data_IF_584517178698
#
_entry.id   IF_584517178698
#
_cell.length_a   1.000
_cell.length_b   1.000
_cell.length_c   1.000
_cell.angle_alpha   90.00
_cell.angle_beta   90.00
_cell.angle_gamma   90.00
#
_symmetry.space_group_name_H-M   'P 1'
#
loop_
_entity.id
_entity.type
_entity.pdbx_description
1 polymer ?
#
# COMPACT_ATOMS: atom_id res chain seq x y z
N UNK A 1 -4.12 16.97 1.12
CA UNK A 1 -5.20 16.58 0.90
C UNK A 1 -6.48 17.13 -0.18
N UNK A 2 -6.61 18.47 0.55
CA UNK A 2 -7.58 19.14 -0.36
C UNK A 2 -7.17 19.88 -1.80
N UNK A 3 -6.34 20.04 -2.08
CA UNK A 3 -6.14 20.45 -3.64
C UNK A 3 -6.14 19.23 -4.79
N UNK A 4 -6.20 17.87 -3.86
CA UNK A 4 -6.19 16.99 -4.49
C UNK A 4 -7.59 16.53 -4.88
N UNK A 5 -8.35 16.68 -4.18
CA UNK A 5 -10.03 16.77 -4.10
C UNK A 5 -10.39 17.56 -5.11
N UNK A 6 -9.83 18.87 -4.81
CA UNK A 6 -10.20 19.96 -5.92
C UNK A 6 -9.89 19.36 -7.01
N UNK A 7 -8.80 19.11 -7.77
CA UNK A 7 -8.40 18.81 -9.15
C UNK A 7 -9.52 17.59 -9.41
N UNK A 8 -9.82 16.59 -8.57
CA UNK A 8 -10.73 15.59 -9.03
C UNK A 8 -12.26 15.84 -8.99
N UNK A 9 -12.25 16.82 -8.07
CA UNK A 9 -13.98 17.30 -8.25
C UNK A 9 -14.16 18.20 -9.86
N UNK A 10 -12.81 18.90 -10.14
CA UNK A 10 -13.00 19.82 -11.23
C UNK A 10 -12.96 18.54 -12.58
N UNK A 11 -12.46 17.48 -12.59
CA UNK A 11 -12.30 16.93 -13.66
C UNK A 11 -13.74 15.68 -13.62
N UNK A 12 -14.49 16.10 -12.71
CA UNK A 12 -15.48 15.33 -12.64
C UNK A 12 -16.78 15.72 -12.93
N UNK A 13 -16.90 17.37 -12.44
CA UNK A 13 -17.82 17.90 -12.02
C UNK A 13 -17.70 19.27 -13.58
N UNK A 14 -16.37 19.75 -13.80
CA UNK A 14 -16.18 20.94 -14.20
C UNK A 14 -15.86 21.97 -13.20
N UNK A 15 -15.06 23.34 -14.05
CA UNK A 15 -14.87 24.31 -12.88
C UNK A 15 -15.54 24.61 -12.25
N UNK A 16 -15.38 25.19 -10.69
CA UNK A 16 -16.41 25.06 -9.41
C UNK A 16 -16.91 24.26 -9.57
N UNK A 17 -17.37 22.59 -9.68
CA UNK A 17 -18.29 22.00 -9.50
C UNK A 17 -17.41 20.70 -8.30
N UNK A 18 -18.69 20.50 -7.66
CA UNK A 18 -18.29 19.36 -6.58
C UNK A 18 -18.34 19.30 -5.47
N UNK A 19 -18.15 18.16 -4.84
CA UNK A 19 -18.24 18.39 -3.12
C UNK A 19 -17.54 18.98 -2.15
N UNK A 20 -16.53 18.35 -2.67
CA UNK A 20 -15.00 19.17 -1.86
C UNK A 20 -14.54 20.90 -2.59
N UNK A 21 -15.10 21.26 -3.61
CA UNK A 21 -15.27 22.66 -4.62
C UNK A 21 -16.06 23.63 -3.57
N UNK A 22 -17.68 22.59 -3.65
CA UNK A 22 -18.69 23.29 -2.14
C UNK A 22 -18.48 23.78 -0.71
N UNK A 23 -17.79 22.18 -0.49
CA UNK A 23 -17.36 22.63 1.39
C UNK A 23 -16.38 23.24 1.22
N UNK A 24 -15.31 23.61 0.33
CA UNK A 24 -14.30 24.86 0.56
C UNK A 24 -14.41 26.16 0.50
N UNK A 25 -15.80 26.58 -0.15
CA UNK A 25 -16.10 27.81 -0.84
C UNK A 25 -14.56 28.81 -0.87
N UNK A 26 -14.53 29.81 -0.55
CA UNK A 26 -13.70 30.61 -0.55
C UNK A 26 -12.56 30.03 -0.34
N UNK A 27 -12.20 29.54 0.63
CA UNK A 27 -10.78 28.70 1.00
C UNK A 27 -10.22 28.17 -0.26
N UNK A 28 -11.15 27.28 -0.97
CA UNK A 28 -10.59 26.83 -1.95
C UNK A 28 -9.81 27.66 -3.04
N UNK A 29 -10.08 28.55 -3.47
CA UNK A 29 -9.34 29.54 -4.24
C UNK A 29 -7.71 29.91 -3.92
N UNK A 30 -7.66 29.63 -2.16
CA UNK A 30 -6.28 30.24 -1.93
C UNK A 30 -5.38 28.80 -2.01
N UNK A 31 -6.04 27.58 -2.25
CA UNK A 31 -5.36 26.43 -2.49
C UNK A 31 -5.41 25.99 -3.63
N UNK A 32 -6.15 25.90 -4.64
CA UNK A 32 -6.33 25.51 -6.06
C UNK A 32 -7.09 26.67 -6.86
N UNK A 33 -6.57 27.35 -7.86
CA UNK A 33 -7.28 27.97 -8.79
C UNK A 33 -7.98 27.68 -9.54
N UNK A 34 -9.29 27.83 -9.55
CA UNK A 34 -10.24 27.35 -10.88
C UNK A 34 -9.83 27.28 -12.17
N UNK A 35 -9.95 26.28 -12.57
CA UNK A 35 -9.78 25.78 -14.07
C UNK A 35 -8.22 25.22 -13.79
N UNK A 36 -7.27 25.07 -12.67
CA UNK A 36 -5.84 24.64 -12.79
C UNK A 36 -5.51 23.74 -13.69
N UNK A 37 -6.38 22.49 -13.54
CA UNK A 37 -6.12 21.10 -14.44
C UNK A 37 -6.54 21.24 -15.35
N UNK A 38 -8.07 21.88 -15.95
CA UNK A 38 -8.61 22.41 -17.00
C UNK A 38 -7.63 23.00 -18.17
N UNK A 39 -6.71 23.84 -17.49
CA UNK A 39 -5.82 25.04 -18.60
C UNK A 39 -4.47 24.33 -18.51
N UNK A 40 -4.09 23.35 -17.54
CA UNK A 40 -2.68 23.06 -17.58
C UNK A 40 -2.92 21.91 -18.75
N UNK A 41 -1.17 21.40 -18.89
CA UNK A 41 -1.19 20.44 -20.33
C UNK A 41 -1.84 19.20 -20.25
N UNK A 42 -2.42 19.43 -18.68
CA UNK A 42 -2.79 17.46 -18.35
C UNK A 42 -4.40 17.73 -17.98
N UNK A 43 -5.07 18.17 -18.82
CA UNK A 43 -6.35 18.29 -18.88
C UNK A 43 -7.05 16.94 -18.83
N UNK A 44 -6.48 16.45 -19.70
CA UNK A 44 -7.37 14.82 -19.77
C UNK A 44 -5.96 13.60 -18.73
N UNK A 45 -5.49 14.25 -18.03
CA UNK A 45 -4.49 13.21 -17.31
C UNK A 45 -4.25 14.04 -15.70
N UNK A 46 -5.68 13.18 -14.96
CA UNK A 46 -5.57 13.81 -13.69
C UNK A 46 -4.54 13.40 -13.33
N UNK A 47 -4.09 11.73 -13.32
CA UNK A 47 -2.93 11.56 -12.60
C UNK A 47 -1.36 12.09 -12.94
N UNK A 48 -1.18 12.52 -13.79
CA UNK A 48 -0.06 13.36 -14.28
C UNK A 48 0.02 14.83 -13.68
N UNK A 49 -1.35 15.61 -13.98
CA UNK A 49 -1.39 16.65 -12.76
C UNK A 49 -0.92 16.18 -11.45
N UNK A 50 -1.62 15.46 -10.78
CA UNK A 50 -1.49 15.04 -9.51
C UNK A 50 -0.18 14.92 -9.29
N UNK A 51 0.86 14.23 -9.66
CA UNK A 51 1.81 13.73 -9.59
C UNK A 51 3.03 14.94 -10.29
N UNK A 52 2.58 15.97 -11.05
CA UNK A 52 3.63 16.97 -11.42
C UNK A 52 3.40 18.53 -9.99
N UNK A 53 2.04 18.37 -10.06
CA UNK A 53 1.46 19.72 -9.33
C UNK A 53 0.73 19.72 -8.13
N UNK A 54 0.36 18.82 -7.56
CA UNK A 54 0.04 18.51 -6.03
C UNK A 54 0.90 17.86 -5.18
N UNK A 55 1.31 16.55 -5.80
CA UNK A 55 2.02 15.47 -4.92
C UNK A 55 1.84 13.91 -5.37
N UNK A 56 2.70 13.38 -4.95
CA UNK A 56 2.69 11.95 -4.95
C UNK A 56 1.68 10.97 -4.34
N UNK A 57 1.14 10.40 -4.96
CA UNK A 57 -0.20 9.09 -4.55
C UNK A 57 -0.52 8.31 -5.37
N UNK A 58 -0.27 7.16 -4.65
CA UNK A 58 0.34 5.53 -4.87
C UNK A 58 -0.92 5.30 -6.46
N UNK A 59 -2.23 5.87 -5.86
CA UNK A 59 -3.11 5.19 -6.86
C UNK A 59 -2.88 6.21 -8.26
N UNK A 60 -2.47 7.63 -8.06
CA UNK A 60 -1.88 8.47 -9.02
C UNK A 60 -0.87 7.80 -9.84
N UNK A 61 -0.23 7.28 -9.10
CA UNK A 61 1.72 6.50 -9.98
C UNK A 61 1.02 5.35 -10.44
N UNK A 62 0.33 4.45 -9.36
CA UNK A 62 -0.50 3.40 -10.82
C UNK A 62 -0.94 3.69 -11.77
N UNK A 63 -2.13 4.31 -11.85
CA UNK A 63 -2.82 4.70 -12.82
C UNK A 63 -2.08 5.49 -14.30
N UNK A 64 -0.54 5.84 -13.45
CA UNK A 64 0.81 6.46 -14.51
C UNK A 64 1.37 4.65 -15.29
N UNK A 65 1.48 4.06 -14.05
CA UNK A 65 2.38 2.68 -14.44
C UNK A 65 1.33 1.90 -15.66
N UNK A 66 -0.14 1.92 -15.58
CA UNK A 66 -0.91 1.02 -16.41
C UNK A 66 -0.76 1.92 -17.83
N UNK A 67 -1.26 2.83 -17.51
CA UNK A 67 -1.33 4.02 -18.81
C UNK A 67 0.33 3.70 -20.01
N UNK A 68 1.03 3.25 -19.19
CA UNK A 68 2.25 3.16 -19.95
C UNK A 68 2.65 1.71 -20.13
N UNK A 69 1.49 0.63 -19.21
CA UNK A 69 1.77 -0.27 -19.89
C UNK A 69 0.53 -0.28 -21.34
N UNK A 70 -0.37 -0.30 -21.35
CA UNK A 70 -1.60 0.25 -22.29
C UNK A 70 -1.25 0.46 -23.73
N UNK A 71 0.01 1.20 -23.44
CA UNK A 71 1.08 1.49 -24.59
C UNK A 71 2.48 1.12 -25.17
N UNK A 72 2.11 0.08 -24.39
CA UNK A 72 3.26 -0.75 -24.95
C UNK A 72 4.88 -0.14 -24.57
N UNK A 73 4.80 0.69 -23.37
CA UNK A 73 5.63 1.59 -23.78
C UNK A 73 6.31 1.10 -22.30
N UNK A 74 7.10 -0.19 -22.61
CA UNK A 74 8.14 -0.93 -21.23
C UNK A 74 8.72 -0.34 -20.55
N UNK A 75 9.43 0.49 -21.45
CA UNK A 75 10.90 1.67 -20.44
C UNK A 75 9.79 2.38 -19.44
N UNK A 76 9.16 3.35 -20.10
CA UNK A 76 8.21 4.27 -18.89
C UNK A 76 7.11 3.63 -18.04
N UNK A 77 6.95 2.01 -18.56
CA UNK A 77 5.86 1.49 -17.39
C UNK A 77 6.79 0.96 -15.97
N UNK A 78 8.14 0.38 -16.26
CA UNK A 78 8.91 -0.61 -15.54
C UNK A 78 9.79 0.60 -14.54
N UNK A 79 10.61 2.13 -15.10
CA UNK A 79 10.82 3.23 -14.60
C UNK A 79 9.68 4.01 -13.99
N UNK A 80 8.36 3.94 -13.78
CA UNK A 80 7.74 4.66 -12.88
C UNK A 80 7.12 3.36 -11.97
N UNK A 81 7.18 2.33 -12.36
CA UNK A 81 6.88 1.24 -11.05
C UNK A 81 8.21 0.90 -10.30
N UNK A 82 9.27 0.92 -10.69
CA UNK A 82 10.25 1.24 -9.86
C UNK A 82 10.31 2.62 -8.90
N UNK A 83 10.15 3.83 -9.56
CA UNK A 83 9.94 4.95 -9.02
C UNK A 83 8.49 5.37 -7.84
N UNK A 84 7.40 4.52 -8.22
CA UNK A 84 6.80 4.18 -7.42
C UNK A 84 6.76 3.41 -6.00
N UNK A 85 7.78 2.42 -6.22
CA UNK A 85 8.40 1.67 -5.03
C UNK A 85 9.12 2.36 -4.60
N UNK A 86 9.94 3.44 -5.11
CA UNK A 86 11.03 4.61 -4.07
C UNK A 86 9.89 5.37 -3.86
N UNK A 87 8.97 5.79 -3.70
CA UNK A 87 8.14 6.59 -3.31
C UNK A 87 8.00 6.83 -1.68
N UNK A 88 7.89 8.13 -1.51
CA UNK A 88 7.05 8.58 0.11
C UNK A 88 6.22 7.60 0.52
N UNK A 89 6.42 6.26 0.41
CA UNK A 89 5.27 5.02 0.97
C UNK A 89 5.91 4.30 1.66
N UNK A 90 7.14 4.93 2.20
CA UNK A 90 8.07 3.47 3.08
C UNK A 90 7.03 2.92 4.08
N UNK A 91 7.39 1.85 4.63
CA UNK A 91 6.66 0.52 5.30
C UNK A 91 5.03 0.40 4.49
N UNK A 92 5.36 0.63 3.59
CA UNK A 92 3.93 -0.37 2.93
C UNK A 92 4.55 -1.36 1.48
N UNK A 93 3.97 -2.03 1.22
CA UNK A 93 4.14 -3.21 0.86
C UNK A 93 3.39 -3.15 -0.91
N UNK A 94 2.24 -2.51 -1.06
CA UNK A 94 2.06 -2.33 -1.76
C UNK A 94 2.39 -1.77 -3.47
N UNK A 95 3.48 -0.53 -2.90
CA UNK A 95 4.26 0.14 -4.31
C UNK A 95 5.05 -1.33 -4.76
N UNK A 96 5.68 -1.56 -3.76
CA UNK A 96 7.01 -3.05 -4.48
C UNK A 96 5.86 -3.86 -5.12
N UNK A 97 4.64 -4.76 -4.43
CA UNK A 97 4.22 -5.67 -5.33
C UNK A 97 3.65 -5.28 -6.11
N UNK A 98 3.20 -3.52 -7.04
CA UNK A 98 2.59 -2.90 -7.92
C UNK A 98 4.24 -2.92 -8.95
N UNK A 99 5.24 -2.85 -8.74
CA UNK A 99 6.14 -3.39 -9.23
C UNK A 99 6.83 -4.69 -9.91
N UNK A 100 6.50 -5.66 -8.69
CA UNK A 100 7.02 -6.60 -8.75
C UNK A 100 6.10 -7.49 -10.13
N UNK A 101 4.54 -7.09 -9.74
CA UNK A 101 3.76 -7.58 -10.68
C UNK A 101 3.93 -6.66 -12.65
N UNK A 102 4.57 -5.38 -12.44
CA UNK A 102 4.35 -5.03 -13.74
C UNK A 102 5.59 -5.68 -14.34
N UNK A 103 6.76 -6.15 -13.81
CA UNK A 103 7.86 -7.07 -14.00
C UNK A 103 7.45 -8.21 -14.68
N UNK A 104 6.53 -8.71 -13.91
CA UNK A 104 6.35 -9.90 -14.28
C UNK A 104 5.24 -9.64 -15.67
N UNK A 105 4.39 -8.68 -15.78
CA UNK A 105 4.27 -8.36 -17.31
C UNK A 105 4.57 -7.92 -18.68
N UNK A 106 5.96 -7.63 -18.41
CA UNK A 106 7.21 -7.63 -19.41
C UNK A 106 8.10 -9.12 -19.61
N UNK A 107 7.51 -10.28 -18.70
CA UNK A 107 8.26 -11.54 -18.53
C UNK A 107 9.79 -11.43 -17.73
N UNK A 108 9.65 -10.52 -17.13
CA UNK A 108 11.57 -10.49 -16.18
C UNK A 108 10.85 -11.21 -14.87
N UNK A 109 10.70 -12.82 -15.58
CA UNK A 109 10.51 -13.80 -13.77
C UNK A 109 11.48 -13.61 -13.04
N UNK A 110 12.77 -13.53 -13.23
CA UNK A 110 13.75 -13.62 -11.75
C UNK A 110 13.34 -12.04 -10.89
N UNK A 111 13.48 -11.30 -11.93
CA UNK A 111 13.64 -9.71 -10.55
C UNK A 111 11.80 -9.41 -10.66
N UNK A 112 11.23 -10.12 -10.66
CA UNK A 112 9.81 -10.14 -10.63
C UNK A 112 9.25 -10.72 -9.00
N UNK A 113 10.08 -12.33 -9.25
CA UNK A 113 10.35 -12.80 -8.11
C UNK A 113 10.69 -12.44 -6.82
N UNK A 114 12.00 -11.52 -7.15
CA UNK A 114 12.82 -11.06 -6.07
C UNK A 114 12.13 -10.06 -5.18
N UNK A 115 11.56 -9.05 -5.99
CA UNK A 115 10.77 -8.00 -6.04
C UNK A 115 9.65 -8.65 -4.94
N UNK A 116 8.68 -9.36 -5.63
CA UNK A 116 7.76 -9.76 -5.15
C UNK A 116 8.47 -9.89 -3.23
N UNK A 117 9.20 -11.29 -2.99
CA UNK A 117 9.82 -11.23 -1.97
C UNK A 117 10.34 -10.05 -1.47
N UNK A 118 10.73 -8.90 -1.42
CA UNK A 118 10.77 -7.63 -1.28
C UNK A 118 9.39 -6.85 -0.90
N UNK A 119 7.95 -7.07 -1.93
CA UNK A 119 7.48 -6.52 -0.92
C UNK A 119 6.83 -6.97 0.11
N UNK A 120 6.97 -8.41 0.13
CA UNK A 120 6.39 -9.27 1.27
C UNK A 120 7.26 -9.38 2.93
N UNK A 121 8.32 -8.53 2.44
CA UNK A 121 9.87 -8.66 3.88
C UNK A 121 9.58 -7.06 3.99
N UNK A 122 9.05 -5.85 3.18
CA UNK A 122 9.07 -4.42 3.44
C UNK A 122 8.10 -3.82 4.32
N UNK A 123 6.99 -4.27 4.48
CA UNK A 123 5.31 -3.67 5.41
C UNK A 123 4.66 -5.14 5.29
N UNK A 124 3.33 -4.35 6.13
CA UNK A 124 1.86 -4.95 5.86
C UNK A 124 1.29 -5.37 5.06
N UNK A 125 1.12 -6.88 4.80
CA UNK A 125 0.51 -7.40 3.79
C UNK A 125 -0.96 -6.34 3.47
N UNK A 126 -1.79 -6.34 4.46
CA UNK A 126 -3.12 -5.40 4.37
C UNK A 126 -2.96 -4.46 3.42
N UNK A 127 -1.39 -4.03 3.54
CA UNK A 127 -1.50 -2.74 2.55
C UNK A 127 -1.65 -2.90 1.10
N UNK A 128 -1.52 -4.06 0.25
CA UNK A 128 -1.58 -4.41 -0.81
C UNK A 128 -3.31 -4.21 -1.64
N UNK A 129 -3.95 -4.61 -0.79
CA UNK A 129 -5.25 -4.32 -1.79
C UNK A 129 -6.13 -5.09 -1.04
N UNK A 130 -7.35 -5.04 -0.85
CA UNK A 130 -8.84 -5.31 -0.15
C UNK A 130 -9.02 -6.74 -0.49
N UNK A 131 -8.92 -6.99 -1.73
CA UNK A 131 -9.62 -8.06 -2.67
C UNK A 131 -9.02 -9.40 -2.42
N UNK A 132 -7.46 -9.67 -2.38
CA UNK A 132 -6.66 -10.67 -2.31
C UNK A 132 -6.50 -10.94 -3.17
N UNK A 133 -6.39 -10.46 -4.73
CA UNK A 133 -5.74 -10.36 -5.72
C UNK A 133 -4.66 -10.25 -6.06
N UNK A 134 -3.69 -9.20 -5.49
CA UNK A 134 -2.26 -8.66 -5.47
C UNK A 134 -1.75 -9.38 -4.56
N UNK A 135 -2.08 -10.03 -2.86
CA UNK A 135 -1.45 -10.87 -2.45
C UNK A 135 -1.27 -12.47 -3.38
N UNK A 136 -2.31 -13.10 -3.73
CA UNK A 136 -2.43 -14.18 -4.42
C UNK A 136 -1.12 -14.24 -5.47
N UNK A 137 -1.37 -13.24 -6.22
CA UNK A 137 0.21 -13.11 -6.87
C UNK A 137 1.50 -12.45 -6.73
N UNK A 138 1.33 -11.91 -5.86
CA UNK A 138 2.93 -11.70 -4.76
C UNK A 138 3.46 -13.44 -4.42
N UNK A 139 2.11 -14.30 -3.92
CA UNK A 139 2.18 -15.83 -2.95
C UNK A 139 3.10 -16.44 -4.50
N UNK A 140 2.21 -16.23 -5.93
CA UNK A 140 2.79 -16.38 -6.43
C UNK A 140 4.03 -16.70 -7.10
N UNK A 141 4.43 -15.59 -7.30
CA UNK A 141 5.74 -14.71 -8.12
C UNK A 141 7.18 -15.40 -7.11
N UNK A 142 6.53 -14.62 -5.74
CA UNK A 142 7.91 -15.37 -4.74
C UNK A 142 7.85 -16.96 -4.85
N UNK A 143 7.10 -17.91 -4.89
CA UNK A 143 7.23 -19.05 -4.87
C UNK A 143 6.77 -19.32 -3.60
N UNK A 144 5.92 -18.54 -2.63
CA UNK A 144 5.18 -19.11 -2.10
C UNK A 144 4.16 -19.55 -1.41
N UNK A 145 3.18 -19.57 -2.61
CA UNK A 145 1.91 -20.12 -2.57
C UNK A 145 1.95 -21.73 -2.00
N UNK A 146 0.77 -22.07 -1.35
CA UNK A 146 0.55 -23.10 -0.43
C UNK A 146 1.65 -22.90 1.06
N UNK A 147 2.15 -21.60 1.58
CA UNK A 147 2.85 -21.51 2.50
C UNK A 147 2.03 -20.95 3.56
N UNK A 148 1.73 -21.43 5.28
CA UNK A 148 1.69 -20.38 6.00
C UNK A 148 2.16 -18.86 5.89
N UNK A 149 1.24 -17.78 6.18
CA UNK A 149 1.93 -16.60 6.75
C UNK A 149 3.17 -16.61 7.46
N UNK A 150 3.18 -17.20 8.56
CA UNK A 150 3.80 -17.35 9.62
C UNK A 150 5.27 -18.16 9.03
N UNK A 151 4.75 -18.83 8.53
CA UNK A 151 6.68 -19.53 7.65
C UNK A 151 7.33 -18.45 6.77
N UNK A 152 6.21 -17.81 6.16
CA UNK A 152 6.82 -17.25 5.13
C UNK A 152 7.65 -16.15 5.39
N UNK A 153 6.52 -15.33 6.37
CA UNK A 153 7.08 -14.15 7.50
C UNK A 153 8.30 -14.80 8.13
N UNK A 154 9.05 -15.90 8.83
CA UNK A 154 9.72 -16.32 9.53
C UNK A 154 11.22 -16.74 8.21
N UNK A 155 10.78 -17.21 7.14
CA UNK A 155 12.11 -17.38 5.63
C UNK A 155 12.53 -15.87 5.58
N UNK A 156 11.39 -14.96 5.32
CA UNK A 156 12.15 -13.61 4.87
C UNK A 156 12.52 -12.86 5.69
N UNK A 157 12.31 -13.08 7.46
CA UNK A 157 13.08 -12.52 8.19
C UNK A 157 14.26 -13.62 8.70
N UNK A 158 14.93 -14.05 7.88
CA UNK A 158 15.91 -14.70 7.92
C UNK A 158 16.08 -16.35 8.91
N UNK A 159 14.85 -16.76 9.22
CA UNK A 159 14.46 -18.27 9.92
C UNK A 159 14.92 -19.36 8.64
N UNK A 160 16.21 -19.37 8.72
CA UNK A 160 17.08 -20.64 8.75
C UNK A 160 18.49 -20.66 8.40
N UNK A 161 18.96 -19.57 9.38
CA UNK A 161 20.47 -19.59 9.42
C UNK A 161 20.52 -20.02 11.26
N UNK A 162 21.54 -20.97 11.20
CA UNK A 162 22.16 -21.85 12.45
C UNK A 162 22.35 -20.57 13.52
N UNK A 163 21.97 -20.31 14.34
CA UNK A 163 22.43 -19.13 15.11
C UNK A 163 23.95 -19.31 15.28
N UNK A 164 24.94 -19.84 14.65
CA UNK A 164 26.23 -20.16 15.31
C UNK A 164 27.16 -18.72 14.57
N UNK A 165 26.57 -17.69 15.11
CA UNK A 165 27.27 -16.36 14.80
C UNK A 165 26.50 -14.97 14.79
N UNK A 166 26.35 -14.28 15.96
CA UNK A 166 26.52 -13.00 16.42
C UNK A 166 25.45 -12.36 15.73
N UNK A 167 24.13 -12.52 16.81
CA UNK A 167 23.00 -11.69 17.31
C UNK A 167 23.91 -10.42 17.66
N UNK A 168 23.74 -9.28 16.95
CA UNK A 168 24.33 -8.00 17.24
C UNK A 168 23.49 -7.16 17.91
N UNK A 169 24.26 -7.08 19.34
CA UNK A 169 23.55 -5.85 20.39
C UNK A 169 22.41 -5.36 20.27
N UNK A 170 21.30 -5.91 19.60
CA UNK A 170 19.87 -5.52 19.37
C UNK A 170 19.53 -5.46 20.69
N UNK A 171 18.75 -4.63 21.56
CA UNK A 171 18.02 -4.86 22.74
C UNK A 171 16.45 -6.18 22.60
N UNK A 172 16.01 -6.67 23.09
CA UNK A 172 15.15 -7.82 23.45
C UNK A 172 13.87 -6.72 23.00
N UNK A 173 13.00 -7.38 22.25
CA UNK A 173 11.94 -6.32 21.96
C UNK A 173 11.06 -6.13 23.50
N UNK A 174 10.67 -5.04 23.49
CA UNK A 174 9.70 -4.43 24.70
C UNK A 174 8.37 -5.57 24.38
N UNK A 175 7.47 -5.37 25.91
CA UNK A 175 6.46 -5.66 25.65
C UNK A 175 5.44 -5.29 24.70
N UNK A 176 5.42 -4.19 24.42
CA UNK A 176 4.31 -3.03 23.73
C UNK A 176 4.70 -3.07 22.23
N UNK A 177 6.61 -3.58 21.64
CA UNK A 177 6.93 -3.81 20.44
C UNK A 177 5.83 -5.51 19.88
N UNK A 178 6.27 -6.21 21.07
CA UNK A 178 5.69 -7.88 20.95
C UNK A 178 4.14 -7.62 20.92
N UNK A 179 3.69 -6.97 21.61
CA UNK A 179 2.10 -6.53 21.23
C UNK A 179 1.81 -6.43 20.15
N UNK A 180 2.14 -5.18 19.62
CA UNK A 180 2.14 -4.67 18.43
C UNK A 180 2.23 -5.70 17.22
N UNK A 181 3.52 -6.11 17.22
CA UNK A 181 3.36 -7.63 16.03
C UNK A 181 2.95 -8.39 16.51
N UNK A 182 2.07 -9.10 17.75
CA UNK A 182 0.90 -10.15 16.98
C UNK A 182 -0.10 -9.05 16.47
N UNK A 183 -0.45 -8.05 17.01
CA UNK A 183 -1.56 -7.08 16.13
C UNK A 183 -1.55 -7.41 14.49
N UNK A 184 -0.25 -6.97 14.10
CA UNK A 184 0.28 -7.02 13.11
C UNK A 184 0.02 -8.38 12.21
N UNK A 185 1.12 -9.69 12.95
CA UNK A 185 1.02 -11.00 12.30
C UNK A 185 -0.73 -11.52 11.83
N UNK A 186 -1.97 -10.83 13.19
CA UNK A 186 -3.17 -11.39 13.03
C UNK A 186 -3.66 -10.51 11.96
N UNK A 187 -3.19 -9.34 11.56
CA UNK A 187 -3.89 -8.52 10.05
C UNK A 187 -2.85 -9.02 8.76
N UNK A 188 -2.12 -9.69 8.87
CA UNK A 188 -1.06 -10.26 8.14
C UNK A 188 -1.70 -11.68 7.30
N UNK A 189 -2.29 -12.60 8.41
CA UNK A 189 -2.34 -13.82 8.23
C UNK A 189 -4.27 -13.63 7.69
N UNK A 190 -4.78 -12.69 8.25
CA UNK A 190 -6.29 -12.58 6.90
C UNK A 190 -5.63 -11.80 5.69
N UNK A 191 -5.07 -10.95 5.32
CA UNK A 191 -4.73 -10.61 4.19
C UNK A 191 -4.08 -11.29 2.96
N UNK A 192 -2.99 -12.30 4.06
CA UNK A 192 -2.83 -13.54 3.02
C UNK A 192 -3.50 -14.71 2.65
N UNK A 193 -4.88 -14.43 3.32
CA UNK A 193 -5.87 -15.77 2.70
C UNK A 193 -5.83 -16.54 3.68
N UNK A 194 -5.14 -16.93 5.21
CA UNK A 194 -5.27 -18.09 6.32
C UNK A 194 -6.52 -18.25 6.46
N UNK A 195 -6.53 -19.52 6.28
CA UNK A 195 -7.53 -20.68 6.07
C UNK A 195 -8.10 -20.17 7.85
N UNK A 196 -9.39 -19.46 7.75
CA UNK A 196 -10.36 -19.49 8.40
C UNK A 196 -9.99 -18.27 9.53
N UNK A 197 -9.11 -17.39 8.86
CA UNK A 197 -8.42 -15.95 9.39
C UNK A 197 -9.59 -14.87 8.59
N UNK A 198 -10.72 -14.32 9.43
CA UNK A 198 -11.41 -13.28 8.77
C UNK A 198 -10.99 -12.02 9.27
N UNK A 199 -11.10 -11.01 8.83
CA UNK A 199 -11.16 -9.71 10.05
C UNK A 199 -12.28 -10.02 11.35
N UNK A 200 -12.95 -10.59 11.03
CA UNK A 200 -14.38 -10.77 12.32
C UNK A 200 -13.63 -12.00 13.23
N UNK A 201 -12.70 -12.43 12.75
CA UNK A 201 -12.52 -13.46 14.13
C UNK A 201 -10.95 -13.15 14.50
N UNK A 202 -10.00 -12.18 13.90
CA UNK A 202 -8.97 -11.83 14.51
C UNK A 202 -8.90 -10.73 15.26
N UNK A 203 -10.31 -9.81 15.12
CA UNK A 203 -10.75 -8.36 15.32
C UNK A 203 -10.50 -8.32 16.78
N UNK A 204 -10.99 -9.24 18.16
CA UNK A 204 -10.55 -8.66 19.25
C UNK A 204 -8.94 -9.26 19.80
N UNK A 205 -8.71 -10.34 19.60
CA UNK A 205 -6.99 -10.27 19.16
C UNK A 205 -6.13 -9.09 18.55
N UNK A 206 -6.60 -8.61 17.55
CA UNK A 206 -5.71 -7.39 17.59
C UNK A 206 -5.76 -6.03 18.68
N UNK A 207 -7.21 -6.06 18.69
CA UNK A 207 -7.70 -4.65 19.59
C UNK A 207 -6.99 -5.10 21.21
N UNK A 208 -7.13 -6.56 21.70
CA UNK A 208 -6.29 -6.59 22.89
C UNK A 208 -4.72 -6.77 22.75
N UNK A 209 -4.23 -6.49 21.63
CA UNK A 209 -2.95 -6.72 21.54
C UNK A 209 -2.61 -5.01 21.37
N UNK A 210 -3.71 -4.13 20.80
CA UNK A 210 -3.22 -3.08 20.29
C UNK A 210 -3.27 -2.27 22.18
N UNK A 211 -4.44 -2.54 22.69
CA UNK A 211 -4.77 -2.01 23.72
C UNK A 211 -3.44 -2.20 25.06
N UNK A 212 -2.49 -3.44 25.21
CA UNK A 212 -1.30 -4.42 25.50
C UNK A 212 -0.09 -3.07 25.15
N UNK A 213 -0.80 -2.93 24.18
CA UNK A 213 0.95 -1.49 23.25
C UNK A 213 0.33 -0.46 23.37
N UNK A 214 -0.13 -0.36 24.25
CA UNK A 214 -0.73 1.37 24.50
C UNK A 214 -1.30 2.25 23.87
N UNK A 215 -2.01 1.39 22.60
CA UNK A 215 -2.28 2.03 21.90
C UNK A 215 -4.10 1.94 21.60
N UNK A 216 -4.71 2.43 23.25
CA UNK A 216 -6.18 2.29 23.55
C UNK A 216 -6.88 2.85 22.56
N UNK A 217 -6.46 3.77 22.02
CA UNK A 217 -8.08 4.72 20.85
C UNK A 217 -7.68 3.81 20.04
N UNK A 218 -6.88 2.89 19.11
CA UNK A 218 -6.94 2.10 18.03
C UNK A 218 -7.97 0.86 17.96
N UNK A 219 -6.83 0.37 20.24
CA UNK A 219 -7.98 -0.89 20.33
C UNK A 219 -9.46 -0.64 20.16
N UNK A 220 -9.73 0.40 20.83
CA UNK A 220 -11.26 1.04 20.77
C UNK A 220 -11.85 0.91 19.41
N UNK A 221 -11.16 1.62 18.51
CA UNK A 221 -11.36 2.01 16.97
C UNK A 221 -12.16 0.55 16.16
N UNK A 222 -10.96 -0.31 16.66
CA UNK A 222 -10.71 -1.35 16.00
C UNK A 222 -12.27 -2.30 16.59
N UNK A 223 -12.48 -2.16 17.94
CA UNK A 223 -14.14 -2.44 18.16
C UNK A 223 -15.37 -2.23 18.52
N UNK A 224 -15.23 -1.16 17.70
CA UNK A 224 -16.24 0.06 17.64
C UNK A 224 -17.49 -0.44 16.30
N UNK A 225 -19.03 -0.54 16.03
CA UNK A 225 -19.36 -1.46 14.84
C UNK A 225 -18.77 -0.50 13.62
N UNK A 226 -18.61 -1.65 12.50
CA UNK A 226 -18.69 -1.36 11.58
C UNK A 226 -19.49 -0.44 10.95
N UNK A 227 -19.15 0.52 10.30
CA UNK A 227 -20.27 1.60 9.15
C UNK A 227 -21.20 0.85 8.74
N UNK A 228 -22.06 0.20 8.37
CA UNK A 228 -22.93 -0.33 7.25
C UNK A 228 -23.32 0.38 6.15
#
# INVERSE_FOLDING_TARGET
MLRRALAEDERAHGVGGGAATAACGSDALDAYAPGELTNSPYATRVEAFLTRRVGRFLDADETLIERHVERGDVTSALVTAEWCADGPYAGWSRPHAVHAATLARFGRAAEARDQARVALSVGPWWTMGEDGAMMTQMQTLSGYAGRSAADVRRTLEGGDVDAGGASGGEPAPTREETALKRAMDAMDAVAWGERGETWASVRERVAESLDEAGLRALSAHVLAPLRE
#
